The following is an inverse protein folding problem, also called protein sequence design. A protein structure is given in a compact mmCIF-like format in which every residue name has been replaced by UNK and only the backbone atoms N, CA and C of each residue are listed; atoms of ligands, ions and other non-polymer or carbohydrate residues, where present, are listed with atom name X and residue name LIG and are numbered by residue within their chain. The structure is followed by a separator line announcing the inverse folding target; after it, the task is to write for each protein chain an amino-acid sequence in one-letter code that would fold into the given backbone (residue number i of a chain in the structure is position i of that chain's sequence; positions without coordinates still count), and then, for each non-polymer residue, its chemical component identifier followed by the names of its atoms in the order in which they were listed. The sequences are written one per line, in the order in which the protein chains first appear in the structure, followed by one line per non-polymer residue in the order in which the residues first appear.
data_IF_212644677870
#
_entry.id   IF_212644677870
#
_cell.length_a   1.000
_cell.length_b   1.000
_cell.length_c   1.000
_cell.angle_alpha   90.00
_cell.angle_beta   90.00
_cell.angle_gamma   90.00
#
_symmetry.space_group_name_H-M   'P 1'
#
loop_
_entity.id
_entity.type
_entity.pdbx_description
1 polymer ?
#
# COMPACT_ATOMS: atom_id res chain seq x y z
N UNK A 1 5.59 69.02 -2.11
CA UNK A 1 4.68 67.77 -2.98
C UNK A 1 5.41 67.59 -3.66
N UNK A 2 6.03 66.13 -4.37
CA UNK A 2 5.65 65.72 -5.64
C UNK A 2 5.93 64.07 -5.63
N UNK A 3 5.44 62.96 -5.80
CA UNK A 3 5.20 61.84 -5.48
C UNK A 3 5.20 61.86 -7.21
N UNK A 4 5.73 59.95 -7.54
CA UNK A 4 5.28 59.26 -8.15
C UNK A 4 5.87 59.18 -9.64
N UNK A 5 6.67 57.89 -9.52
CA UNK A 5 6.35 57.24 -11.46
C UNK A 5 7.58 56.44 -11.32
N UNK A 6 8.13 55.48 -10.44
CA UNK A 6 9.05 54.26 -10.76
C UNK A 6 8.84 52.86 -10.55
N UNK A 7 7.72 52.46 -10.77
CA UNK A 7 7.55 51.09 -10.55
C UNK A 7 5.95 50.25 -11.40
N UNK A 8 6.62 50.22 -12.91
CA UNK A 8 6.14 49.16 -13.33
C UNK A 8 6.41 48.18 -14.25
N UNK A 9 8.10 47.78 -14.88
CA UNK A 9 8.78 47.02 -14.81
C UNK A 9 9.22 45.88 -14.57
N UNK A 10 9.27 45.75 -13.10
CA UNK A 10 10.30 44.57 -12.46
C UNK A 10 8.69 43.44 -12.60
N UNK A 11 7.39 43.36 -12.85
CA UNK A 11 6.27 42.64 -12.75
C UNK A 11 5.77 41.88 -14.11
N UNK A 12 6.71 42.51 -15.48
CA UNK A 12 6.31 41.84 -16.62
C UNK A 12 7.20 40.12 -16.78
N UNK A 13 8.56 41.00 -16.69
CA UNK A 13 9.58 39.79 -16.74
C UNK A 13 9.48 38.61 -15.83
N UNK A 14 9.05 38.74 -14.70
CA UNK A 14 8.62 37.96 -13.81
C UNK A 14 7.67 36.80 -14.28
N UNK A 15 6.79 37.65 -14.69
CA UNK A 15 5.16 36.84 -15.41
C UNK A 15 5.77 35.69 -16.55
N UNK A 16 6.42 36.38 -17.39
CA UNK A 16 6.74 35.61 -18.94
C UNK A 16 7.56 34.73 -18.42
N UNK A 17 9.17 34.57 -17.22
CA UNK A 17 9.43 33.19 -17.01
C UNK A 17 9.19 32.53 -16.35
N UNK A 18 8.01 32.92 -15.70
CA UNK A 18 6.98 31.84 -15.01
C UNK A 18 6.66 31.03 -16.08
N UNK A 19 5.79 31.74 -16.92
CA UNK A 19 4.90 30.94 -18.44
C UNK A 19 5.30 29.85 -18.99
N UNK A 20 6.86 30.18 -19.13
CA UNK A 20 7.79 29.04 -20.25
C UNK A 20 7.93 28.03 -19.09
N UNK A 21 8.08 28.59 -18.03
CA UNK A 21 8.67 27.44 -17.26
C UNK A 21 7.45 26.19 -17.14
N UNK A 22 6.41 27.19 -17.04
CA UNK A 22 4.85 26.54 -16.47
C UNK A 22 4.71 25.51 -17.81
N UNK A 23 4.69 26.29 -18.63
CA UNK A 23 4.69 25.67 -20.67
C UNK A 23 5.67 24.54 -20.92
N UNK A 24 7.05 24.56 -20.33
CA UNK A 24 7.74 23.22 -19.87
C UNK A 24 7.33 22.18 -18.98
N UNK A 25 7.08 22.74 -18.01
CA UNK A 25 6.56 21.39 -16.78
C UNK A 25 5.01 21.46 -17.31
N UNK A 26 4.19 21.49 -17.99
CA UNK A 26 3.07 21.00 -17.84
C UNK A 26 2.91 20.34 -19.13
N UNK A 27 4.15 20.30 -20.64
CA UNK A 27 4.05 19.00 -21.41
C UNK A 27 4.79 17.82 -21.59
N UNK A 28 5.78 18.21 -20.98
CA UNK A 28 6.84 16.75 -20.90
C UNK A 28 6.60 15.85 -19.89
N UNK A 29 5.63 16.02 -18.49
CA UNK A 29 5.43 15.53 -17.48
C UNK A 29 4.63 14.40 -17.52
N UNK A 30 3.62 14.87 -17.99
CA UNK A 30 2.08 13.84 -17.99
C UNK A 30 2.50 12.94 -19.46
N UNK A 31 3.23 13.13 -20.12
CA UNK A 31 3.84 12.28 -21.15
C UNK A 31 4.78 11.25 -20.36
N UNK A 32 5.79 11.68 -19.68
CA UNK A 32 6.71 11.13 -18.93
C UNK A 32 6.08 10.03 -18.16
N UNK A 33 4.99 10.62 -16.84
CA UNK A 33 4.16 10.13 -15.94
C UNK A 33 3.18 8.98 -17.22
N UNK A 34 2.80 9.03 -18.18
CA UNK A 34 2.10 8.12 -18.85
C UNK A 34 2.85 6.76 -19.30
N UNK A 35 3.94 7.00 -19.73
CA UNK A 35 4.96 6.06 -20.26
C UNK A 35 5.17 5.52 -19.02
N UNK A 36 5.98 5.95 -18.06
CA UNK A 36 6.35 4.86 -16.81
C UNK A 36 5.41 4.81 -15.68
N UNK A 37 4.30 5.08 -16.16
CA UNK A 37 3.37 4.93 -15.18
C UNK A 37 3.38 3.36 -14.01
N UNK A 38 3.43 2.49 -15.17
CA UNK A 38 3.58 1.34 -14.29
C UNK A 38 4.68 1.25 -13.40
N UNK A 39 5.89 1.21 -13.57
CA UNK A 39 7.00 1.00 -12.94
C UNK A 39 7.28 1.93 -11.95
N UNK A 40 6.33 3.06 -11.94
CA UNK A 40 6.46 4.03 -11.06
C UNK A 40 5.30 3.42 -9.87
N UNK A 41 4.43 3.11 -10.31
CA UNK A 41 3.02 2.94 -9.33
C UNK A 41 3.71 1.71 -8.44
N UNK A 42 4.44 0.53 -9.25
CA UNK A 42 5.02 -0.66 -8.57
C UNK A 42 6.05 -0.08 -7.95
N UNK A 43 6.89 1.06 -7.80
CA UNK A 43 8.12 1.15 -6.92
C UNK A 43 7.25 1.91 -6.08
N UNK A 44 6.78 3.20 -5.88
CA UNK A 44 6.01 3.21 -5.07
C UNK A 44 5.34 2.31 -4.06
N UNK A 45 4.56 1.45 -4.08
CA UNK A 45 3.97 0.49 -3.64
C UNK A 45 4.75 -0.52 -2.75
N UNK A 46 5.66 -1.01 -4.03
CA UNK A 46 6.96 -1.67 -3.52
C UNK A 46 7.35 -0.89 -1.88
N UNK A 47 8.41 -0.03 -2.17
CA UNK A 47 9.04 1.07 -1.21
C UNK A 47 8.12 1.07 0.02
N UNK A 48 6.84 1.57 -0.08
CA UNK A 48 5.87 2.28 1.18
C UNK A 48 5.52 0.16 1.70
N UNK A 49 5.49 -0.70 0.90
CA UNK A 49 5.50 -2.11 1.45
C UNK A 49 6.36 -2.56 2.62
N UNK A 50 7.87 -2.06 2.06
CA UNK A 50 9.10 -2.23 3.25
C UNK A 50 9.44 -1.60 3.85
N UNK A 51 8.88 -0.56 3.52
CA UNK A 51 8.83 0.62 5.11
C UNK A 51 7.53 0.03 6.56
N UNK A 52 6.11 -0.56 5.95
CA UNK A 52 5.52 -1.28 6.65
C UNK A 52 6.20 -2.10 7.20
N UNK A 53 7.14 -3.12 6.61
CA UNK A 53 8.11 -4.66 6.71
C UNK A 53 8.33 -3.70 7.92
N UNK A 54 9.08 -3.21 7.78
CA UNK A 54 10.09 -2.49 8.97
C UNK A 54 9.52 -1.79 10.07
N UNK A 55 8.37 -1.22 10.12
CA UNK A 55 7.43 -0.65 10.63
C UNK A 55 7.25 -1.69 11.94
N UNK A 56 6.43 -2.89 11.10
CA UNK A 56 6.06 -3.97 11.92
C UNK A 56 7.10 -5.25 12.59
N UNK A 57 8.43 -4.73 12.28
CA UNK A 57 9.54 -5.29 12.36
C UNK A 57 10.33 -4.65 13.78
N UNK A 58 9.97 -3.44 14.42
CA UNK A 58 10.33 -2.67 15.11
C UNK A 58 10.29 -3.23 16.36
N UNK A 59 11.68 -3.23 17.33
CA UNK A 59 11.84 -3.71 18.49
C UNK A 59 11.86 -5.34 18.38
N UNK A 60 12.03 -5.92 17.23
CA UNK A 60 12.68 -7.39 16.70
C UNK A 60 14.32 -7.33 17.57
N UNK A 61 14.82 -7.02 17.18
CA UNK A 61 16.00 -7.15 17.50
C UNK A 61 16.99 -6.05 18.26
N UNK A 62 17.92 -6.23 18.95
CA UNK A 62 19.00 -4.63 19.53
C UNK A 62 19.24 -4.41 19.07
N UNK A 63 19.40 -4.24 17.71
CA UNK A 63 20.12 -3.25 16.96
C UNK A 63 19.73 -1.79 16.30
N UNK A 64 19.81 -1.62 15.60
CA UNK A 64 18.88 -0.59 14.60
C UNK A 64 17.18 -0.38 14.66
N UNK A 65 16.90 -1.53 15.18
CA UNK A 65 15.36 -2.29 15.13
C UNK A 65 14.72 -1.64 16.23
N UNK A 66 15.74 -2.06 17.50
CA UNK A 66 15.43 -0.93 18.84
C UNK A 66 15.01 0.36 18.57
N UNK A 67 15.84 0.80 17.79
CA UNK A 67 15.28 2.59 17.28
C UNK A 67 14.19 2.81 16.92
N UNK A 68 13.09 1.30 16.36
CA UNK A 68 11.98 1.77 15.70
C UNK A 68 10.83 1.55 16.71
N UNK A 69 10.67 2.13 17.71
CA UNK A 69 9.38 2.08 18.70
C UNK A 69 8.29 2.87 18.84
N UNK A 70 7.05 2.58 18.59
CA UNK A 70 6.18 3.30 19.00
C UNK A 70 6.34 4.42 20.12
N UNK A 71 6.34 3.87 21.41
CA UNK A 71 6.31 4.77 22.74
C UNK A 71 7.61 4.16 23.01
N UNK A 72 8.11 4.79 24.13
CA UNK A 72 8.94 4.83 25.07
C UNK A 72 8.64 4.76 26.24
N UNK A 73 9.10 4.05 27.33
CA UNK A 73 8.88 4.29 28.71
C UNK A 73 10.51 4.50 29.48
N UNK A 74 10.86 5.44 29.94
CA UNK A 74 11.84 5.49 30.74
C UNK A 74 11.77 5.66 32.45
N UNK A 75 12.71 5.06 33.53
CA UNK A 75 12.52 5.26 34.58
C UNK A 75 13.73 5.66 34.80
N UNK A 76 14.30 7.48 35.01
CA UNK A 76 15.25 7.46 35.43
C UNK A 76 15.48 6.72 37.08
N UNK A 77 17.26 6.63 37.07
CA UNK A 77 17.74 6.12 38.18
C UNK A 77 17.36 7.09 39.25
N UNK A 78 16.82 6.42 40.04
CA UNK A 78 16.45 7.52 41.65
C UNK A 78 17.70 7.56 42.97
N UNK A 79 18.51 8.24 42.89
CA UNK A 79 19.46 8.69 43.87
C UNK A 79 18.98 8.16 45.50
N UNK A 80 17.53 8.15 45.74
CA UNK A 80 17.41 7.61 47.20
C UNK A 80 16.84 6.27 47.28
N UNK A 81 17.70 5.87 48.26
CA UNK A 81 18.17 4.73 48.98
C UNK A 81 17.14 3.22 48.98
N UNK A 82 16.75 3.28 47.49
CA UNK A 82 15.74 2.09 46.91
C UNK A 82 16.72 1.11 45.46
N UNK A 83 17.66 1.97 45.34
CA UNK A 83 18.71 1.37 43.96
C UNK A 83 18.29 1.27 42.91
N UNK A 84 17.18 1.85 42.65
CA UNK A 84 16.55 1.44 40.90
C UNK A 84 17.75 1.74 39.73
N UNK A 85 17.63 0.66 38.94
CA UNK A 85 18.92 0.77 37.52
C UNK A 85 17.81 1.73 36.82
N UNK A 86 18.58 2.43 35.93
CA UNK A 86 17.73 3.43 35.04
C UNK A 86 17.41 2.38 33.88
N UNK A 87 15.90 2.22 33.74
CA UNK A 87 14.92 1.14 32.97
C UNK A 87 14.60 1.65 31.89
N UNK A 88 14.62 1.38 30.48
CA UNK A 88 14.14 2.04 29.41
C UNK A 88 13.50 0.77 28.57
N UNK A 89 11.64 0.74 28.39
CA UNK A 89 10.87 -0.12 27.61
C UNK A 89 10.52 0.79 26.32
N UNK A 90 11.04 -0.16 25.45
CA UNK A 90 10.12 0.69 24.18
C UNK A 90 9.56 -0.35 23.25
N UNK A 91 8.01 0.01 23.36
CA UNK A 91 7.35 -0.91 22.45
C UNK A 91 6.71 -0.79 20.91
N UNK A 92 7.34 -1.88 20.14
CA UNK A 92 6.60 -2.13 18.51
C UNK A 92 5.42 -3.01 18.84
N UNK A 93 5.13 -2.56 17.25
CA UNK A 93 4.02 -3.56 16.89
C UNK A 93 3.82 -4.87 17.51
N UNK A 94 4.84 -5.85 17.09
CA UNK A 94 4.85 -6.98 17.59
C UNK A 94 5.81 -7.33 19.18
N UNK A 95 6.71 -6.65 18.88
CA UNK A 95 7.82 -7.11 19.74
C UNK A 95 8.13 -5.31 20.80
N UNK A 96 8.94 -6.17 22.01
CA UNK A 96 8.97 -5.13 23.07
C UNK A 96 10.66 -5.66 23.09
N UNK A 97 11.09 -3.87 23.02
CA UNK A 97 12.61 -4.05 23.75
C UNK A 97 13.20 -3.53 25.08
N UNK A 98 13.91 -4.10 25.96
CA UNK A 98 14.20 -3.49 27.15
C UNK A 98 15.45 -3.39 27.59
N UNK A 99 16.02 -2.17 27.94
CA UNK A 99 17.22 -2.00 28.11
C UNK A 99 17.13 -1.57 30.21
N UNK A 100 18.34 -2.40 30.90
CA UNK A 100 18.28 -1.83 32.29
C UNK A 100 19.90 -1.47 32.07
N UNK A 101 19.74 -0.22 33.05
CA UNK A 101 22.16 0.02 33.38
C UNK A 101 22.62 -0.51 33.75
N UNK A 102 22.57 -1.91 34.65
CA UNK A 102 23.46 -3.10 34.11
C UNK A 102 23.59 -3.89 33.11
N UNK A 103 23.18 -3.62 31.93
CA UNK A 103 22.95 -4.18 30.40
C UNK A 103 23.28 -3.06 29.48
N UNK A 104 24.20 -2.87 29.00
CA UNK A 104 24.51 -2.10 27.68
C UNK A 104 23.88 -2.39 26.64
N UNK A 105 23.06 -4.01 26.43
CA UNK A 105 22.70 -4.37 24.98
C UNK A 105 21.40 -4.55 26.03
N UNK A 106 20.72 -4.39 24.43
CA UNK A 106 19.46 -4.19 24.25
C UNK A 106 18.17 -5.20 25.00
N UNK A 107 17.75 -5.94 25.21
CA UNK A 107 17.07 -7.09 25.38
C UNK A 107 15.45 -7.17 24.51
N UNK A 108 15.83 -7.23 23.58
CA UNK A 108 14.61 -7.36 22.50
C UNK A 108 13.94 -9.04 21.73
N UNK A 109 12.56 -9.31 22.17
CA UNK A 109 11.89 -10.39 21.83
C UNK A 109 10.44 -10.33 21.28
N UNK A 110 9.81 -11.26 22.09
CA UNK A 110 8.39 -11.65 22.19
C UNK A 110 8.64 -11.03 23.38
N UNK A 111 7.31 -9.89 23.57
CA UNK A 111 7.09 -9.21 24.80
C UNK A 111 6.49 -10.27 26.07
N UNK A 112 6.14 -11.41 25.56
CA UNK A 112 6.24 -12.29 27.32
C UNK A 112 7.77 -12.85 27.78
N UNK A 113 8.50 -12.94 27.13
CA UNK A 113 9.80 -13.58 27.18
C UNK A 113 10.91 -12.16 27.63
N UNK A 114 10.49 -10.80 27.78
CA UNK A 114 11.10 -9.43 28.00
C UNK A 114 10.13 -9.26 29.12
N UNK A 115 8.97 -9.61 29.58
CA UNK A 115 7.83 -8.82 30.51
C UNK A 115 8.83 -10.32 31.72
N UNK A 116 9.15 -11.32 31.51
CA UNK A 116 9.38 -12.49 32.68
C UNK A 116 11.14 -12.25 33.02
N UNK A 117 11.40 -11.60 32.24
CA UNK A 117 12.80 -11.23 32.31
C UNK A 117 13.13 -9.71 33.15
N UNK A 118 12.02 -8.98 32.82
CA UNK A 118 11.73 -8.09 33.92
C UNK A 118 11.29 -8.22 34.98
N UNK A 119 10.37 -8.88 35.44
CA UNK A 119 9.77 -10.01 36.68
C UNK A 119 11.04 -10.31 37.63
N UNK A 120 11.92 -10.45 37.10
CA UNK A 120 12.92 -11.31 37.73
C UNK A 120 14.18 -9.98 38.40
N UNK A 121 13.58 -8.42 37.65
CA UNK A 121 14.77 -7.72 37.79
C UNK A 121 13.86 -6.88 38.90
N UNK A 122 13.08 -7.72 40.24
CA UNK A 122 11.64 -6.87 41.10
C UNK A 122 11.56 -5.33 40.32
N UNK A 123 11.06 -4.96 39.44
CA UNK A 123 10.38 -3.40 38.67
C UNK A 123 9.53 -2.92 39.44
N UNK A 124 9.72 -1.85 40.03
CA UNK A 124 8.55 -0.62 40.54
C UNK A 124 7.67 -0.80 40.34
N UNK A 125 7.29 -0.46 38.65
CA UNK A 125 5.39 0.02 38.08
C UNK A 125 5.30 -1.05 37.87
N UNK A 126 5.38 -2.37 37.27
CA UNK A 126 5.57 -3.25 36.15
C UNK A 126 4.76 -2.43 35.21
N UNK A 127 6.03 -1.58 34.56
CA UNK A 127 5.69 -1.15 33.22
C UNK A 127 6.07 -2.16 32.11
N UNK A 128 6.02 -3.29 32.27
CA UNK A 128 6.40 -4.52 31.79
C UNK A 128 5.11 -4.61 31.19
N UNK A 129 4.47 -4.84 31.91
CA UNK A 129 3.01 -5.23 31.82
C UNK A 129 2.36 -3.89 31.25
N UNK A 130 2.58 -3.04 32.03
CA UNK A 130 1.60 -1.57 31.44
C UNK A 130 1.73 -1.65 29.86
N UNK A 131 3.41 -1.73 29.40
CA UNK A 131 3.36 -1.29 28.02
C UNK A 131 3.29 -2.74 27.06
N UNK A 132 2.73 -4.07 28.00
CA UNK A 132 2.38 -5.06 27.12
C UNK A 132 0.41 -4.79 27.12
N UNK A 133 -0.49 -4.42 28.00
CA UNK A 133 -1.60 -4.04 27.70
C UNK A 133 -1.78 -2.50 26.88
N UNK A 134 -0.95 -1.25 27.41
CA UNK A 134 -1.33 -0.71 26.28
C UNK A 134 -1.06 -1.06 24.38
N UNK A 135 -0.06 -2.03 23.95
CA UNK A 135 0.14 -2.69 22.70
C UNK A 135 -1.15 -3.18 22.14
N UNK A 136 -1.47 -4.32 23.70
CA UNK A 136 -2.65 -5.58 23.18
C UNK A 136 -3.99 -4.35 22.84
N UNK A 137 -4.56 -3.72 23.39
CA UNK A 137 -5.71 -2.43 23.47
C UNK A 137 -5.79 -1.62 22.73
N UNK A 138 -4.32 -0.73 22.55
CA UNK A 138 -4.91 0.53 21.74
C UNK A 138 -3.97 0.21 20.42
N UNK A 139 -2.84 -0.57 20.34
CA UNK A 139 -2.44 -0.71 19.51
C UNK A 139 -2.78 -1.78 18.20
N UNK A 140 -3.12 -1.27 17.02
CA UNK A 140 -3.91 -2.46 15.91
C UNK A 140 -2.78 -2.37 14.91
N UNK A 141 -2.07 -3.90 15.03
CA UNK A 141 -1.54 -3.73 13.86
C UNK A 141 -2.07 -4.55 12.33
N UNK A 142 -3.27 -4.89 12.44
CA UNK A 142 -4.45 -4.99 11.29
C UNK A 142 -4.94 -3.91 10.24
N UNK A 143 -4.51 -2.81 10.25
CA UNK A 143 -4.86 -1.83 9.83
C UNK A 143 -3.93 -1.41 8.84
N UNK A 144 -2.53 -1.51 9.32
CA UNK A 144 -0.81 -2.19 8.42
C UNK A 144 -1.19 -2.95 7.81
N UNK A 145 -0.86 -4.14 8.02
CA UNK A 145 -1.37 -5.24 7.17
C UNK A 145 -2.53 -5.09 6.34
N UNK A 146 -3.61 -5.42 6.45
CA UNK A 146 -4.78 -4.96 5.25
C UNK A 146 -3.66 -4.00 4.44
N UNK A 147 -3.24 -2.24 4.45
CA UNK A 147 -2.74 -1.83 3.82
C UNK A 147 -1.21 -2.26 2.96
N UNK A 148 -0.40 -3.29 3.54
CA UNK A 148 0.32 -4.28 2.88
C UNK A 148 -0.30 -4.81 1.53
N UNK A 149 -1.25 -5.67 2.42
CA UNK A 149 -1.93 -6.78 1.55
C UNK A 149 -2.49 -5.48 0.34
N UNK A 150 -3.24 -4.87 0.47
CA UNK A 150 -3.86 -4.11 -0.66
C UNK A 150 -2.67 -3.59 -1.97
N UNK A 151 -1.19 -3.27 -1.24
CA UNK A 151 -0.06 -2.62 -2.44
C UNK A 151 0.28 -4.25 -2.54
N UNK A 152 0.19 -5.03 -2.08
CA UNK A 152 0.87 -6.68 -2.85
C UNK A 152 -0.48 -6.47 -4.27
N UNK A 153 -1.36 -6.38 -3.61
CA UNK A 153 -2.27 -6.68 -4.67
C UNK A 153 -2.46 -5.30 -5.96
N UNK A 154 -2.25 -4.36 -5.66
CA UNK A 154 -2.09 -3.20 -6.95
C UNK A 154 -0.59 -3.81 -7.76
N UNK A 155 -0.09 -3.82 -6.80
CA UNK A 155 2.04 -4.58 -7.47
C UNK A 155 1.14 -5.82 -8.24
N UNK A 156 0.48 -6.41 -7.78
CA UNK A 156 0.00 -8.09 -9.30
C UNK A 156 -0.83 -7.20 -10.03
N UNK A 157 -1.71 -6.74 -9.79
CA UNK A 157 -2.71 -6.18 -10.93
C UNK A 157 -1.78 -5.04 -11.80
N UNK A 158 -0.96 -4.29 -11.82
CA UNK A 158 0.03 -3.48 -12.58
C UNK A 158 0.84 -4.57 -13.17
N UNK A 159 1.60 -5.33 -12.48
CA UNK A 159 2.24 -6.68 -13.63
C UNK A 159 1.13 -6.98 -14.81
N UNK A 160 -0.22 -7.59 -13.90
CA UNK A 160 -1.24 -8.35 -15.15
C UNK A 160 -1.49 -7.84 -15.85
N UNK A 161 -1.77 -5.99 -15.78
CA UNK A 161 -2.21 -5.30 -16.89
C UNK A 161 -1.00 -4.99 -17.86
N UNK A 162 -0.07 -4.99 -17.65
CA UNK A 162 1.52 -4.53 -18.51
C UNK A 162 1.86 -5.67 -19.48
N UNK A 163 1.29 -7.67 -18.94
CA UNK A 163 1.66 -8.07 -19.65
C UNK A 163 0.60 -8.22 -20.56
N UNK A 164 0.71 -8.17 -21.74
CA UNK A 164 0.11 -8.53 -22.87
C UNK A 164 -0.95 -10.09 -22.84
N UNK A 165 -1.17 -10.39 -21.78
CA UNK A 165 -1.93 -11.90 -21.95
C UNK A 165 -3.00 -11.93 -22.60
N UNK A 166 -3.01 -13.20 -23.60
CA UNK A 166 -4.39 -13.76 -24.59
C UNK A 166 -5.04 -13.88 -23.51
N UNK A 167 -6.17 -13.60 -23.76
CA UNK A 167 -7.68 -14.41 -22.29
C UNK A 167 -7.71 -15.43 -23.26
N UNK A 168 -8.00 -16.73 -23.07
CA UNK A 168 -8.16 -17.67 -23.44
C UNK A 168 -9.73 -17.97 -23.03
N UNK A 169 -10.82 -17.55 -23.76
CA UNK A 169 -12.30 -18.09 -23.41
C UNK A 169 -12.38 -19.70 -23.59
N UNK A 170 -13.21 -20.45 -22.75
CA UNK A 170 -13.36 -21.49 -23.34
C UNK A 170 -14.31 -22.04 -24.15
N UNK A 171 -14.58 -20.85 -25.25
CA UNK A 171 -15.39 -21.56 -26.57
C UNK A 171 -13.98 -21.07 -27.73
N UNK A 172 -12.31 -21.21 -27.24
CA UNK A 172 -11.55 -20.37 -27.83
C UNK A 172 -11.19 -19.64 -28.64
N UNK A 173 -12.21 -18.32 -28.60
CA UNK A 173 -12.38 -17.13 -29.44
C UNK A 173 -11.37 -16.21 -28.58
N UNK A 174 -10.16 -15.79 -29.16
CA UNK A 174 -9.33 -14.79 -28.98
C UNK A 174 -10.21 -14.01 -29.57
N UNK A 175 -11.13 -12.87 -28.82
CA UNK A 175 -11.63 -11.64 -29.16
C UNK A 175 -10.73 -10.64 -28.59
N UNK A 176 -11.05 -9.44 -29.62
CA UNK A 176 -10.36 -8.02 -29.50
C UNK A 176 -10.97 -7.50 -27.82
N UNK A 177 -11.49 -8.06 -26.69
CA UNK A 177 -11.35 -7.55 -25.47
C UNK A 177 -10.28 -7.43 -24.76
N UNK A 178 -9.63 -7.06 -25.53
CA UNK A 178 -8.45 -6.09 -24.61
C UNK A 178 -8.32 -5.06 -24.61
N UNK A 179 -9.81 -4.30 -24.97
CA UNK A 179 -10.20 -2.70 -24.27
C UNK A 179 -10.96 -2.90 -22.97
N UNK A 180 -11.76 -4.25 -23.14
CA UNK A 180 -12.85 -4.14 -21.83
C UNK A 180 -12.31 -4.82 -20.69
N UNK A 181 -10.80 -5.66 -20.68
CA UNK A 181 -9.85 -6.25 -19.84
C UNK A 181 -9.37 -5.01 -19.01
N UNK A 182 -8.49 -4.25 -19.71
CA UNK A 182 -8.22 -3.36 -19.63
C UNK A 182 -8.58 -2.09 -18.62
N UNK A 183 -10.13 -2.24 -19.09
CA UNK A 183 -10.85 -1.14 -17.92
C UNK A 183 -11.22 -1.35 -16.81
N UNK A 184 -11.44 -2.85 -16.65
CA UNK A 184 -11.92 -3.81 -15.16
C UNK A 184 -10.51 -3.92 -14.58
N UNK A 185 -9.10 -4.20 -14.88
CA UNK A 185 -8.17 -4.22 -14.08
C UNK A 185 -7.68 -2.79 -13.80
N UNK A 186 -7.84 -1.76 -14.49
CA UNK A 186 -7.98 0.12 -14.22
C UNK A 186 -8.79 -0.05 -13.20
N UNK A 187 -9.96 -0.12 -13.00
CA UNK A 187 -11.14 -0.13 -12.16
C UNK A 187 -10.36 -0.69 -10.84
N UNK A 188 -10.53 -1.91 -10.93
CA UNK A 188 -9.91 -2.92 -9.81
C UNK A 188 -8.70 -2.07 -9.54
N UNK A 189 -7.45 -1.64 -9.90
CA UNK A 189 -6.46 -0.82 -9.53
C UNK A 189 -6.87 0.09 -8.67
N UNK A 190 -7.69 1.37 -9.46
CA UNK A 190 -7.92 2.35 -8.61
C UNK A 190 -8.87 2.37 -7.56
N UNK A 191 -9.54 1.27 -7.10
CA UNK A 191 -10.52 0.98 -6.26
C UNK A 191 -9.62 0.54 -4.87
N UNK A 192 -8.44 -0.62 -5.52
CA UNK A 192 -7.51 -1.24 -4.34
C UNK A 192 -6.47 0.11 -3.93
N UNK A 193 -6.04 0.96 -5.00
CA UNK A 193 -4.99 2.40 -4.49
C UNK A 193 -5.66 3.09 -3.40
N UNK A 194 -7.31 3.10 -3.69
CA UNK A 194 -7.73 4.33 -2.86
C UNK A 194 -8.03 3.55 -1.66
N UNK A 195 -8.38 2.44 -1.47
CA UNK A 195 -8.48 1.57 -0.19
C UNK A 195 -7.25 1.38 0.65
N UNK A 196 -6.25 1.08 -0.10
CA UNK A 196 -4.91 1.15 0.29
C UNK A 196 -4.17 2.47 0.85
N UNK A 197 -4.13 3.11 0.22
CA UNK A 197 -3.88 4.95 0.83
C UNK A 197 -4.83 5.32 1.99
N UNK A 198 -6.54 4.66 2.11
CA UNK A 198 -7.00 5.08 2.95
C UNK A 198 -6.87 4.15 4.55
N UNK A 199 -6.17 3.29 4.72
CA UNK A 199 -6.11 2.33 5.47
C UNK A 199 -4.82 2.61 5.68
N UNK A 200 -3.76 3.19 5.29
CA UNK A 200 -2.61 3.88 5.34
C UNK A 200 -2.88 4.72 6.23
N UNK A 201 -3.52 5.93 6.02
CA UNK A 201 -4.03 6.93 6.44
C UNK A 201 -4.44 6.78 7.86
N UNK A 202 -5.48 5.71 7.72
CA UNK A 202 -5.99 5.62 8.98
C UNK A 202 -5.00 4.57 10.39
N UNK A 203 -4.36 3.91 9.69
CA UNK A 203 -3.35 3.29 10.39
C UNK A 203 -1.92 4.52 11.00
N UNK A 204 -2.41 5.71 9.91
CA UNK A 204 -1.14 6.74 10.82
C UNK A 204 -1.11 7.36 11.84
N UNK A 205 -2.59 7.39 11.42
CA UNK A 205 -3.53 8.26 12.34
C UNK A 205 -4.28 8.11 13.33
N UNK A 206 -4.18 6.26 13.26
CA UNK A 206 -4.67 5.37 14.94
C UNK A 206 -3.04 5.33 15.53
N UNK A 207 -2.04 5.24 14.83
CA UNK A 207 -0.93 5.17 15.46
C UNK A 207 -0.52 6.43 16.07
N UNK A 208 -0.36 7.49 15.77
CA UNK A 208 -0.35 8.26 16.28
C UNK A 208 -1.54 8.90 17.52
N UNK A 209 -2.50 8.73 17.14
CA UNK A 209 -3.33 9.41 18.30
C UNK A 209 -3.04 8.21 19.28
N UNK A 210 -2.92 6.94 19.37
CA UNK A 210 -2.69 5.96 20.64
C UNK A 210 -1.51 6.28 21.33
N UNK A 211 -0.63 6.94 20.24
CA UNK A 211 0.63 7.14 21.01
C UNK A 211 0.89 8.35 21.86
N UNK A 212 0.22 9.26 21.28
CA UNK A 212 -0.05 11.21 21.89
C UNK A 212 -1.62 10.52 23.18
N UNK A 213 -2.05 9.80 23.60
CA UNK A 213 -3.01 9.81 24.58
C UNK A 213 -2.07 8.58 25.36
N UNK A 214 -1.19 7.46 25.32
CA UNK A 214 -0.76 7.07 25.69
C UNK A 214 0.60 7.39 26.42
N UNK A 215 1.34 8.27 26.15
CA UNK A 215 2.61 9.05 26.80
C UNK A 215 1.99 9.94 27.93
N UNK A 216 1.20 10.85 27.92
CA UNK A 216 1.05 11.44 28.65
C UNK A 216 0.02 10.72 30.31
N UNK A 217 -0.75 9.90 29.68
CA UNK A 217 -1.87 9.23 30.73
C UNK A 217 -0.32 8.37 31.20
N UNK A 218 0.73 7.69 30.91
CA UNK A 218 1.76 7.00 31.66
C UNK A 218 2.37 7.96 32.28
N UNK A 219 3.10 8.87 32.19
CA UNK A 219 3.20 10.34 33.17
C UNK A 219 2.64 10.90 34.19
N UNK A 220 1.25 10.98 33.96
CA UNK A 220 0.16 11.37 35.03
C UNK A 220 -0.35 10.12 36.23
N UNK A 221 -0.41 8.69 35.23
CA UNK A 221 -0.33 7.75 36.63
C UNK A 221 0.84 7.61 37.22
N UNK A 222 2.09 7.52 36.51
CA UNK A 222 3.30 7.70 37.99
C UNK A 222 4.26 8.77 38.22
N UNK A 223 2.78 9.72 38.69
CA UNK A 223 3.18 11.11 39.27
C UNK A 223 4.80 11.58 38.67
N UNK A 224 4.78 11.33 37.58
CA UNK A 224 5.60 11.82 36.86
C UNK A 224 7.40 10.97 37.04
N UNK A 225 7.22 9.75 38.01
CA UNK A 225 8.46 9.13 37.97
C UNK A 225 8.61 8.37 36.66
N UNK A 226 7.80 8.07 35.91
CA UNK A 226 7.99 7.77 34.45
C UNK A 226 7.89 8.85 33.09
N UNK A 227 9.24 8.74 31.97
CA UNK A 227 9.08 9.77 31.24
C UNK A 227 8.50 8.41 30.05
N UNK A 228 7.71 9.46 28.85
CA UNK A 228 7.12 8.71 27.82
C UNK A 228 7.72 9.41 26.68
N UNK A 229 7.92 8.75 25.34
CA UNK A 229 8.27 9.78 24.39
C UNK A 229 7.88 8.95 23.22
N UNK A 230 6.95 9.71 22.28
CA UNK A 230 6.89 8.84 20.73
C UNK A 230 7.59 8.53 20.40
N UNK A 231 7.74 7.10 19.39
CA UNK A 231 9.32 6.99 18.74
C UNK A 231 9.04 8.10 17.60
N UNK A 232 9.94 8.62 17.23
CA UNK A 232 9.87 9.67 16.04
C UNK A 232 10.23 8.46 14.89
N UNK A 233 11.39 7.70 14.88
CA UNK A 233 11.44 7.01 13.30
C UNK A 233 10.29 5.72 13.20
N UNK A 234 10.03 5.50 14.43
CA UNK A 234 8.11 4.57 13.68
C UNK A 234 6.86 5.71 13.19
N UNK A 235 6.98 7.05 13.89
CA UNK A 235 5.87 8.29 13.13
C UNK A 235 6.68 8.68 11.78
N UNK A 236 7.54 8.48 11.39
CA UNK A 236 8.42 8.74 10.21
C UNK A 236 8.06 7.92 9.23
N UNK A 237 8.37 6.90 9.89
CA UNK A 237 8.35 5.66 8.64
C UNK A 237 6.76 5.34 8.45
N UNK A 238 5.68 5.64 8.99
CA UNK A 238 4.29 5.11 9.04
C UNK A 238 3.79 6.67 8.15
N UNK A 239 4.19 7.86 8.06
CA UNK A 239 3.86 8.83 7.49
C UNK A 239 4.28 9.06 6.25
N UNK A 240 5.64 8.42 5.89
CA UNK A 240 6.52 7.90 4.85
C UNK A 240 5.63 7.23 3.68
N UNK A 241 5.37 6.34 4.77
CA UNK A 241 4.76 4.71 3.81
C UNK A 241 3.22 5.79 3.37
N UNK A 242 2.25 6.42 3.93
CA UNK A 242 0.92 7.04 3.55
C UNK A 242 1.75 8.00 2.44
N UNK A 243 2.77 8.87 2.54
CA UNK A 243 3.13 9.84 1.38
C UNK A 243 3.35 8.86 0.14
N UNK A 244 4.27 7.87 0.36
CA UNK A 244 4.08 6.81 -0.91
C UNK A 244 3.21 5.85 -1.69
N UNK A 245 2.33 5.84 -0.54
CA UNK A 245 0.65 5.33 -1.18
C UNK A 245 0.40 6.65 -1.97
N UNK A 246 -0.13 7.89 -1.50
CA UNK A 246 -0.47 9.14 -1.65
C UNK A 246 -0.06 9.17 -3.40
N UNK A 247 0.66 8.99 -3.95
CA UNK A 247 1.28 8.81 -5.47
C UNK A 247 -0.01 8.51 -5.88
N UNK A 248 1.08 7.08 -5.77
CA UNK A 248 0.00 5.91 -6.84
C UNK A 248 -2.00 5.73 -6.88
N UNK A 249 -2.14 6.30 -5.52
CA UNK A 249 -3.25 6.83 -5.38
C UNK A 249 -4.23 8.09 -5.92
N UNK A 250 -3.27 9.44 -6.44
CA UNK A 250 -3.76 10.04 -7.23
C UNK A 250 -3.44 10.18 -8.66
N UNK A 251 -2.56 9.16 -8.97
CA UNK A 251 -2.32 9.01 -10.18
C UNK A 251 -3.22 8.14 -11.00
N UNK A 252 -3.89 7.16 -9.85
CA UNK A 252 -4.95 6.81 -9.95
C UNK A 252 -6.46 7.15 -10.15
N UNK A 253 -6.21 7.95 -9.45
CA UNK A 253 -7.63 8.80 -9.31
C UNK A 253 -7.48 9.69 -11.06
N UNK A 254 -6.58 10.24 -11.44
CA UNK A 254 -6.88 11.05 -12.54
C UNK A 254 -7.47 10.40 -13.70
N UNK A 255 -7.21 8.76 -13.67
CA UNK A 255 -7.45 7.82 -14.88
C UNK A 255 -8.79 7.49 -15.19
N UNK A 256 -9.62 7.46 -13.24
CA UNK A 256 -11.11 7.41 -13.14
C UNK A 256 -11.58 9.06 -13.66
N UNK A 257 -11.33 9.99 -13.53
CA UNK A 257 -11.43 11.57 -13.86
C UNK A 257 -11.60 11.15 -15.40
N UNK A 258 -10.32 10.62 -15.88
CA UNK A 258 -10.25 11.14 -17.37
C UNK A 258 -11.23 9.81 -17.93
N UNK A 259 -12.16 8.85 -17.27
CA UNK A 259 -12.78 8.07 -18.04
C UNK A 259 -14.47 8.47 -17.97
N UNK A 260 -14.82 9.13 -16.28
CA UNK A 260 -15.74 10.11 -16.34
C UNK A 260 -16.02 11.05 -16.72
N UNK A 261 -14.96 11.63 -17.34
CA UNK A 261 -15.04 13.29 -18.21
C UNK A 261 -15.81 12.84 -19.37
N UNK A 262 -16.59 12.93 -19.58
CA UNK A 262 -16.93 12.89 -21.29
C UNK A 262 -16.36 13.82 -22.04
N UNK A 263 -15.15 13.61 -22.60
CA UNK A 263 -14.74 14.45 -24.19
C UNK A 263 -16.14 14.97 -24.69
N UNK A 264 -15.85 16.29 -24.89
CA UNK A 264 -16.95 16.71 -25.58
C UNK A 264 -16.90 16.34 -27.00
N UNK A 265 -17.95 14.98 -27.26
CA UNK A 265 -17.61 14.37 -28.70
C UNK A 265 -17.97 16.27 -28.98
N UNK A 266 -17.78 15.56 -30.94
CA UNK A 266 -17.81 16.32 -31.74
C UNK A 266 -19.35 16.31 -31.81
N UNK A 267 -19.78 17.27 -31.45
CA UNK A 267 -21.48 17.49 -31.94
C UNK A 267 -22.02 18.32 -32.64
N UNK A 268 -21.08 18.40 -33.99
CA UNK A 268 -20.73 19.12 -35.29
C UNK A 268 -20.08 18.58 -35.81
N UNK A 269 -21.23 17.19 -36.14
CA UNK A 269 -20.87 16.71 -37.56
C UNK A 269 -21.28 17.34 -38.40
N UNK A 270 -21.16 18.98 -39.58
CA UNK A 270 -21.53 19.17 -40.66
C UNK A 270 -22.44 18.89 -41.14
N UNK A 271 -23.81 18.96 -41.49
CA UNK A 271 -24.68 17.85 -42.21
C UNK A 271 -23.96 17.62 -43.68
N UNK A 272 -24.23 16.47 -44.37
CA UNK A 272 -23.25 16.00 -45.32
C UNK A 272 -23.87 16.77 -46.33
N UNK A 273 -22.82 17.91 -47.37
CA UNK A 273 -23.21 18.31 -48.16
C UNK A 273 -24.26 17.71 -49.52
N UNK A 274 -25.53 17.84 -49.49
CA UNK A 274 -26.18 17.53 -51.17
C UNK A 274 -25.48 18.40 -52.16
N UNK A 275 -24.69 17.57 -52.31
CA UNK A 275 -23.80 17.61 -53.89
C UNK A 275 -25.01 17.24 -54.81
N UNK A 276 -25.68 18.54 -55.25
CA UNK A 276 -26.50 18.15 -56.56
C UNK A 276 -25.23 17.67 -57.83
N UNK A 277 -25.34 16.71 -58.07
CA UNK A 277 -24.19 16.26 -59.16
C UNK A 277 -25.67 14.95 -59.57
N UNK A 278 -25.71 16.14 -60.64
CA UNK A 278 -26.52 15.35 -61.67
C UNK A 278 -25.90 14.49 -62.73
N UNK A 279 -26.75 13.52 -62.93
CA UNK A 279 -26.86 12.09 -63.14
C UNK A 279 -25.65 11.89 -64.39
N UNK A 280 -24.79 11.03 -64.80
CA UNK A 280 -24.13 10.15 -65.73
C UNK A 280 -24.84 8.96 -65.69
N UNK A 281 -25.54 8.53 -66.01
CA UNK A 281 -25.96 6.87 -66.28
C UNK A 281 -24.81 6.24 -67.20
N UNK A 282 -24.40 5.19 -66.79
CA UNK A 282 -23.17 4.57 -67.87
C UNK A 282 -23.93 2.95 -67.17
N UNK A 283 -24.48 2.12 -68.18
CA UNK A 283 -24.73 0.68 -67.89
C UNK A 283 -23.77 0.28 -67.42
N UNK A 284 -23.89 -0.83 -66.80
CA UNK A 284 -23.47 -2.97 -67.27
C UNK A 284 -22.82 -3.15 -68.37
N UNK A 285 -21.39 -3.66 -67.94
CA UNK A 285 -21.68 -5.43 -68.62
C UNK A 285 -20.33 -5.91 -68.30
N UNK A 286 -20.61 -7.28 -67.82
CA UNK A 286 -19.78 -8.60 -67.88
C UNK A 286 -17.93 -8.31 -67.56
N UNK A 287 -17.95 -9.07 -66.45
CA UNK A 287 -17.06 -10.73 -66.41
C UNK A 287 -16.08 -11.03 -65.52
N UNK A 288 -16.81 -11.71 -64.34
CA UNK A 288 -16.31 -13.22 -64.46
C UNK A 288 -14.99 -13.45 -64.51
N UNK A 289 -14.38 -14.23 -63.51
CA UNK A 289 -13.06 -14.69 -63.65
C UNK A 289 -12.53 -14.89 -62.38
N UNK A 290 -12.14 -16.01 -62.12
CA UNK A 290 -11.26 -16.69 -61.04
C UNK A 290 -11.28 -16.03 -59.69
N UNK A 291 -11.68 -17.13 -58.69
CA UNK A 291 -10.94 -17.54 -57.64
C UNK A 291 -9.99 -18.89 -58.07
N UNK A 292 -8.74 -19.38 -57.38
CA UNK A 292 -8.22 -20.36 -57.09
C UNK A 292 -6.62 -20.35 -57.29
N UNK A 293 -6.20 -20.60 -55.88
CA UNK A 293 -4.66 -21.04 -56.03
C UNK A 293 -3.78 -20.25 -55.14
N UNK A 294 -3.34 -20.14 -54.13
CA UNK A 294 -2.24 -20.43 -53.87
C UNK A 294 -2.08 -20.79 -51.94
N UNK A 295 -0.93 -21.52 -52.17
CA UNK A 295 -0.22 -22.36 -50.39
C UNK A 295 -0.84 -22.82 -49.93
N UNK A 296 0.47 -23.96 -50.06
CA UNK A 296 0.97 -24.86 -48.35
C UNK A 296 0.26 -26.29 -48.65
N UNK A 297 0.74 -27.30 -49.18
CA UNK A 297 1.98 -28.92 -48.98
C UNK A 297 2.04 -28.58 -48.07
N UNK A 298 1.65 -29.40 -46.77
CA UNK A 298 2.36 -30.16 -45.67
C UNK A 298 1.83 -31.68 -45.50
N UNK A 299 2.41 -32.50 -46.86
CA UNK A 299 2.39 -33.79 -46.31
C UNK A 299 3.68 -34.18 -45.08
N UNK A 300 3.08 -35.41 -44.18
CA UNK A 300 4.51 -35.91 -43.42
C UNK A 300 3.94 -36.83 -42.24
N UNK A 301 3.40 -37.74 -42.72
CA UNK A 301 3.00 -38.84 -41.43
C UNK A 301 3.90 -39.68 -41.28
N UNK A 302 3.72 -40.08 -39.68
CA UNK A 302 4.82 -41.20 -39.18
C UNK A 302 4.16 -41.06 -37.82
N UNK A 303 3.05 -42.08 -37.44
CA UNK A 303 3.02 -42.84 -35.84
C UNK A 303 3.98 -44.11 -35.73
N UNK A 304 4.18 -44.68 -34.35
CA UNK A 304 4.19 -45.51 -34.03
C UNK A 304 4.39 -45.37 -32.63
N UNK A 305 3.75 -46.14 -31.49
CA UNK A 305 3.12 -46.34 -30.25
C UNK A 305 4.57 -47.00 -29.55
N UNK A 306 4.82 -46.51 -28.56
CA UNK A 306 4.90 -47.53 -26.76
C UNK A 306 5.03 -46.70 -25.77
N UNK A 307 3.42 -46.76 -24.59
CA UNK A 307 3.79 -47.80 -23.34
C UNK A 307 4.50 -46.83 -22.13
N UNK A 308 3.40 -47.30 -21.20
CA UNK A 308 3.23 -47.50 -19.88
C UNK A 308 3.33 -45.89 -19.58
N UNK A 309 2.64 -45.53 -18.29
CA UNK A 309 3.32 -45.43 -16.76
C UNK A 309 2.53 -44.88 -16.01
N UNK A 310 1.58 -45.66 -15.25
CA UNK A 310 1.03 -45.32 -13.92
C UNK A 310 -0.32 -44.25 -13.24
N UNK A 311 -1.47 -44.49 -13.22
CA UNK A 311 -2.08 -43.75 -12.61
C UNK A 311 -1.47 -44.07 -11.02
N UNK A 312 -1.39 -42.63 -10.41
CA UNK A 312 -0.76 -42.61 -9.11
C UNK A 312 -1.84 -41.84 -8.42
N UNK A 313 -2.94 -42.87 -7.54
CA UNK A 313 -3.93 -42.57 -6.82
C UNK A 313 -3.34 -42.20 -5.32
N UNK A 314 -3.51 -40.68 -5.13
CA UNK A 314 -3.10 -40.02 -3.49
C UNK A 314 -4.24 -39.81 -2.99
N UNK A 315 -4.30 -40.47 -1.67
CA UNK A 315 -5.23 -40.60 -0.60
C UNK A 315 -5.63 -39.23 -0.10
N UNK A 316 -6.98 -39.32 -0.32
CA UNK A 316 -7.22 -37.51 0.86
C UNK A 316 -7.27 -38.54 2.44
N UNK A 317 -5.64 -37.91 2.84
CA UNK A 317 -5.96 -38.42 4.44
C UNK A 317 -7.08 -36.90 4.84
N UNK A 318 -7.96 -37.69 5.79
CA UNK A 318 -8.55 -36.48 6.73
C UNK A 318 -7.83 -35.93 7.41
N UNK A 319 -8.27 -34.82 8.16
CA UNK A 319 -7.97 -34.17 9.46
C UNK A 319 -8.89 -34.10 10.01
N UNK A 320 -8.79 -34.46 11.15
CA UNK A 320 -9.87 -34.22 12.28
C UNK A 320 -10.03 -32.78 12.70
N UNK A 321 -11.55 -32.27 12.96
CA UNK A 321 -11.62 -30.86 13.40
C UNK A 321 -11.51 -31.24 14.78
N UNK A 322 -11.09 -29.71 15.31
CA UNK A 322 -10.93 -29.68 17.01
C UNK A 322 -12.59 -29.96 17.54
N UNK A 323 -12.67 -30.31 18.38
CA UNK A 323 -13.71 -30.22 19.42
C UNK A 323 -13.60 -28.91 19.62
N UNK A 324 -14.76 -27.97 19.76
CA UNK A 324 -14.75 -26.96 20.59
C UNK A 324 -15.72 -27.18 21.61
N UNK A 325 -15.43 -27.78 23.13
CA UNK A 325 -15.78 -27.43 23.89
C UNK A 325 -16.71 -26.05 24.89
N UNK A 326 -17.86 -26.05 24.23
CA UNK A 326 -18.14 -24.51 24.96
C UNK A 326 -18.47 -24.95 25.98
N UNK A 327 -17.51 -24.07 27.15
CA UNK A 327 -17.90 -24.31 28.52
C UNK A 327 -18.31 -23.23 28.90
N UNK A 328 -19.39 -23.06 29.11
CA UNK A 328 -19.82 -22.23 30.31
C UNK A 328 -19.65 -20.30 30.51
N UNK A 329 -19.95 -19.41 29.98
CA UNK A 329 -20.58 -18.05 30.41
C UNK A 329 -20.98 -18.48 31.74
N UNK A 330 -20.75 -17.75 32.80
CA UNK A 330 -20.73 -17.90 34.43
C UNK A 330 -20.35 -15.91 34.73
N UNK A 331 -21.99 -15.68 34.75
CA UNK A 331 -21.87 -14.19 35.45
C UNK A 331 -20.78 -14.07 36.62
N UNK A 332 -20.33 -12.96 36.24
CA UNK A 332 -19.53 -11.90 37.35
C UNK A 332 -20.94 -11.23 37.65
N UNK A 333 -21.06 -10.94 39.23
CA UNK A 333 -22.06 -10.44 39.65
C UNK A 333 -21.24 -8.26 39.89
N UNK A 334 -22.33 -7.60 39.27
CA UNK A 334 -22.21 -6.31 39.39
C UNK A 334 -22.28 -6.19 41.26
N UNK A 335 -21.69 -6.19 41.84
CA UNK A 335 -21.79 -5.01 43.33
C UNK A 335 -20.12 -5.08 44.13
N UNK A 336 -19.78 -3.73 43.63
CA UNK A 336 -19.29 -2.91 44.61
C UNK A 336 -18.71 -1.75 43.42
#
# INVERSE_FOLDING_TARGET
MNSTATAPLLGFFAREKYQTLFRLTTSWLPAFLHRHRGVLLGLFNCAALALGCLLLAGCSAPNILAGIYLVAFSLPASDTTAGFSHLEIRLGYFFLCARSSTSSSWTCGDPDQVIERLRDADEPWNLGKTAYDLRDQAVSPSLLIISMASNLISISLTCISSSSFPIITPLGVITSSHKTARVWFTAALVVNAIYGMGNCLLAALWQHAAAATAAPMMVYLSSGAVTAVVGPLATTLVWLGFGLTLVPGVMCLRDVLAVVSPKPRDLYSPPPESGDGDGEFTDVEHAQGQGSGDAVVASGAGGEPSEAVQAGEGQAEGHDAPDIEMESLKAVDTNR
#
